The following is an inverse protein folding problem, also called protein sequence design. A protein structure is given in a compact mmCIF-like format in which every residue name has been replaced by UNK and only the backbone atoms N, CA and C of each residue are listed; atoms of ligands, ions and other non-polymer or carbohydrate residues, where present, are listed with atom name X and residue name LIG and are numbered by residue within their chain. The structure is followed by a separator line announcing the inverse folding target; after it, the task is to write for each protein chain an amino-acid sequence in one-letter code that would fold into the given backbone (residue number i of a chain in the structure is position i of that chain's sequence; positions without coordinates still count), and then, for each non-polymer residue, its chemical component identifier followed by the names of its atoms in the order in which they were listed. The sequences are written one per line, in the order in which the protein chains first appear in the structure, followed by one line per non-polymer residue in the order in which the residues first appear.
data_IF_507734948571
#
_entry.id   IF_507734948571
#
_cell.length_a   1.000
_cell.length_b   1.000
_cell.length_c   1.000
_cell.angle_alpha   90.00
_cell.angle_beta   90.00
_cell.angle_gamma   90.00
#
_symmetry.space_group_name_H-M   'P 1'
#
loop_
_entity.id
_entity.type
_entity.pdbx_description
1 polymer ?
#
# COMPACT_ATOMS: atom_id res chain seq x y z
N UNK A 1 -18.23 15.54 -6.23
CA UNK A 1 -18.72 16.50 -5.28
C UNK A 1 -16.91 16.88 -4.22
N UNK A 2 -17.68 18.45 -4.75
CA UNK A 2 -16.54 19.34 -4.09
C UNK A 2 -16.11 18.21 -2.77
N UNK A 3 -16.44 17.95 -1.77
CA UNK A 3 -16.34 17.73 -0.68
C UNK A 3 -15.32 16.45 -0.75
N UNK A 4 -15.87 15.75 -1.35
CA UNK A 4 -15.19 14.24 -1.33
C UNK A 4 -13.25 14.73 -2.28
N UNK A 5 -13.07 16.19 -3.14
CA UNK A 5 -12.05 16.28 -3.27
C UNK A 5 -11.29 17.27 -2.70
N UNK A 6 -11.84 17.82 -1.91
CA UNK A 6 -11.53 18.45 -0.72
C UNK A 6 -11.10 17.99 0.38
N UNK A 7 -11.74 16.67 0.85
CA UNK A 7 -10.65 15.44 1.82
C UNK A 7 -9.54 15.31 0.97
N UNK A 8 -9.19 14.54 -0.36
CA UNK A 8 -8.02 14.34 -0.60
C UNK A 8 -7.30 14.87 -0.62
N UNK A 9 -7.77 16.39 -0.70
CA UNK A 9 -6.65 17.80 -1.40
C UNK A 9 -5.78 17.89 0.08
N UNK A 10 -6.51 17.57 1.27
CA UNK A 10 -5.57 17.78 2.71
C UNK A 10 -4.75 16.41 2.89
N UNK A 11 -4.55 15.90 1.98
CA UNK A 11 -3.61 14.70 2.59
C UNK A 11 -2.51 14.50 1.17
N UNK A 12 -1.22 15.20 1.82
CA UNK A 12 0.22 14.71 1.04
C UNK A 12 0.10 13.37 0.80
N UNK A 13 0.53 12.96 -0.83
CA UNK A 13 1.16 11.74 -1.17
C UNK A 13 2.50 11.79 -1.50
N UNK A 14 2.97 11.18 -1.41
CA UNK A 14 4.98 11.18 -1.64
C UNK A 14 4.97 9.60 -2.86
N UNK A 15 6.33 10.52 -3.25
CA UNK A 15 6.26 9.50 -4.42
C UNK A 15 7.44 8.21 -3.74
N UNK A 16 6.85 7.35 -4.62
CA UNK A 16 7.29 6.15 -4.23
C UNK A 16 7.95 5.06 -5.63
N UNK A 17 8.04 3.84 -5.64
CA UNK A 17 8.06 2.69 -6.42
C UNK A 17 7.48 0.85 -6.10
N UNK A 18 7.10 0.75 -7.24
CA UNK A 18 6.52 -0.82 -7.10
C UNK A 18 7.10 -1.54 -7.79
N UNK A 19 7.63 -2.58 -7.84
CA UNK A 19 8.22 -3.80 -8.66
C UNK A 19 6.92 -3.67 -9.54
N UNK A 20 7.38 -4.05 -10.95
CA UNK A 20 6.86 -3.96 -12.22
C UNK A 20 5.15 -4.78 -11.59
N UNK A 21 5.58 -6.07 -11.67
CA UNK A 21 4.59 -7.64 -11.65
C UNK A 21 3.24 -6.45 -10.89
N UNK A 22 3.52 -6.64 -9.58
CA UNK A 22 2.37 -6.26 -8.37
C UNK A 22 2.06 -4.36 -8.62
N UNK A 23 3.11 -3.63 -9.69
CA UNK A 23 2.31 -2.04 -9.80
C UNK A 23 1.19 -2.33 -11.41
N UNK A 24 1.45 -3.67 -12.24
CA UNK A 24 0.75 -4.08 -13.02
C UNK A 24 -0.65 -4.76 -12.34
N UNK A 25 -0.50 -5.14 -11.34
CA UNK A 25 -1.94 -5.91 -10.90
C UNK A 25 -2.50 -4.56 -10.21
N UNK A 26 -2.45 -4.03 -9.84
CA UNK A 26 -2.98 -2.43 -9.18
C UNK A 26 -3.47 -1.73 -10.50
N UNK A 27 -2.19 -1.38 -10.94
CA UNK A 27 -3.04 -1.27 -12.63
C UNK A 27 -4.51 -1.85 -13.16
N UNK A 28 -4.61 -3.05 -12.90
CA UNK A 28 -5.51 -3.87 -13.32
C UNK A 28 -6.72 -3.58 -12.66
N UNK A 29 -6.40 -3.34 -11.29
CA UNK A 29 -7.75 -2.90 -10.00
C UNK A 29 -8.52 -1.29 -10.29
N UNK A 30 -7.49 -0.72 -11.11
CA UNK A 30 -7.11 0.56 -11.02
C UNK A 30 -8.36 0.51 -12.53
N UNK A 31 -8.17 -0.22 -13.36
CA UNK A 31 -8.43 -0.62 -14.63
C UNK A 31 -10.38 -1.11 -14.22
N UNK A 32 -10.46 -1.77 -13.29
CA UNK A 32 -11.48 -2.97 -13.33
C UNK A 32 -12.92 -2.18 -13.27
N UNK A 33 -14.11 -2.98 -13.78
CA UNK A 33 -15.39 -2.22 -13.41
C UNK A 33 -15.79 -2.56 -11.87
N UNK A 34 -15.10 -2.94 -11.39
CA UNK A 34 -15.28 -3.24 -9.56
C UNK A 34 -14.72 -1.94 -9.18
N UNK A 35 -13.62 -0.92 -9.81
CA UNK A 35 -13.58 0.22 -9.22
C UNK A 35 -13.90 1.48 -10.03
N UNK A 36 -15.21 1.43 -9.38
CA UNK A 36 -16.29 2.52 -9.82
C UNK A 36 -17.28 2.84 -8.46
N UNK A 37 -18.13 3.87 -8.71
CA UNK A 37 -18.92 4.15 -7.78
C UNK A 37 -18.30 4.59 -6.03
N UNK A 38 -17.19 5.15 -6.26
CA UNK A 38 -16.42 5.90 -6.61
C UNK A 38 -15.41 5.65 -7.45
N UNK A 39 -14.37 5.99 -8.51
CA UNK A 39 -13.07 5.50 -8.95
C UNK A 39 -12.38 5.76 -8.33
N UNK A 40 -11.71 5.05 -7.94
CA UNK A 40 -10.49 5.38 -6.79
C UNK A 40 -9.16 5.17 -7.70
N UNK A 41 -7.90 5.83 -7.28
CA UNK A 41 -7.26 6.48 -7.82
C UNK A 41 -5.62 5.14 -7.20
N UNK A 42 -4.72 5.44 -8.18
CA UNK A 42 -3.65 4.21 -7.79
C UNK A 42 -3.37 4.15 -6.48
N UNK A 43 -2.69 6.00 -5.76
CA UNK A 43 -2.26 5.75 -4.50
C UNK A 43 -3.24 5.35 -3.58
N UNK A 44 -4.76 5.29 -4.12
CA UNK A 44 -5.88 4.60 -2.98
C UNK A 44 -5.59 3.04 -3.21
N UNK A 45 -5.09 2.77 -4.07
CA UNK A 45 -5.03 1.56 -3.88
C UNK A 45 -3.53 0.61 -3.71
N UNK A 46 -2.84 1.34 -3.93
CA UNK A 46 -1.32 1.19 -3.31
C UNK A 46 -1.52 0.97 -1.71
N UNK A 47 -1.83 2.13 -1.06
CA UNK A 47 -1.82 3.07 0.41
C UNK A 47 -2.82 1.62 0.95
N UNK A 48 -3.96 0.98 0.21
CA UNK A 48 -4.85 -0.06 0.83
C UNK A 48 -3.86 -0.77 1.02
N UNK A 49 -3.42 -1.49 -0.18
CA UNK A 49 -2.77 -3.03 0.47
C UNK A 49 -1.82 -2.61 1.35
N UNK A 50 -1.09 -1.59 1.46
CA UNK A 50 -0.26 -0.96 3.05
C UNK A 50 -0.43 -1.02 3.80
N UNK A 51 -1.98 -0.39 4.73
CA UNK A 51 -2.79 -0.54 5.42
C UNK A 51 -2.95 -2.42 5.84
N UNK A 52 -3.37 -3.12 4.71
CA UNK A 52 -3.99 -4.07 4.94
C UNK A 52 -2.62 -4.99 5.79
N UNK A 53 -1.34 -4.82 4.99
CA UNK A 53 -0.34 -5.44 5.77
C UNK A 53 -0.32 -5.56 7.35
N UNK A 54 -0.08 -4.18 7.93
CA UNK A 54 0.26 -3.32 9.02
C UNK A 54 -1.41 -3.41 9.51
N UNK A 55 -2.21 -3.83 8.84
CA UNK A 55 -3.10 -3.90 10.47
C UNK A 55 -3.17 -4.48 11.38
N UNK A 56 -1.98 -5.65 11.49
CA UNK A 56 -2.21 -6.35 13.32
C UNK A 56 -0.86 -7.12 12.86
N UNK A 57 -0.44 -7.48 14.09
CA UNK A 57 0.80 -7.82 14.49
C UNK A 57 1.15 -9.77 13.21
N UNK A 58 -0.40 -9.99 13.35
CA UNK A 58 0.02 -11.01 12.57
C UNK A 58 0.38 -11.00 11.26
N UNK A 59 -0.50 -10.05 10.50
CA UNK A 59 -0.20 -9.40 8.87
C UNK A 59 1.25 -8.70 8.30
N UNK A 60 1.27 -8.09 9.79
CA UNK A 60 2.94 -7.92 9.54
C UNK A 60 4.07 -8.83 9.67
N UNK A 61 3.93 -9.85 10.46
CA UNK A 61 4.69 -10.93 10.33
C UNK A 61 4.53 -12.34 8.91
N UNK A 62 3.79 -12.08 8.79
CA UNK A 62 3.23 -12.26 7.27
C UNK A 62 4.00 -11.70 6.15
N UNK A 63 4.15 -10.48 6.15
CA UNK A 63 4.66 -9.47 5.58
C UNK A 63 6.03 -9.92 5.52
N UNK A 64 6.56 -9.68 6.42
CA UNK A 64 7.98 -9.90 7.13
C UNK A 64 8.34 -11.30 6.39
N UNK A 65 7.47 -12.36 7.07
CA UNK A 65 7.91 -13.71 6.32
C UNK A 65 7.90 -13.96 4.78
N UNK A 66 7.44 -13.31 4.05
CA UNK A 66 6.91 -12.99 2.80
C UNK A 66 8.69 -12.33 2.13
N UNK A 67 9.16 -10.93 2.91
CA UNK A 67 10.31 -10.15 2.23
C UNK A 67 11.11 -11.24 2.16
N UNK A 68 11.66 -11.81 3.27
CA UNK A 68 12.76 -12.82 3.55
C UNK A 68 12.67 -14.39 2.95
N UNK A 69 11.31 -14.64 2.47
CA UNK A 69 11.44 -16.01 1.87
C UNK A 69 10.99 -16.15 0.60
N UNK A 70 10.21 -14.98 -0.13
CA UNK A 70 9.59 -14.90 -1.31
C UNK A 70 10.38 -13.85 -2.21
N UNK A 71 10.40 -12.59 -1.34
CA UNK A 71 10.44 -11.65 -2.10
C UNK A 71 12.12 -11.50 -2.55
N UNK A 72 13.07 -11.89 -1.26
CA UNK A 72 14.61 -12.23 -1.62
C UNK A 72 14.98 -13.32 -2.88
N UNK A 73 14.06 -14.04 -2.80
CA UNK A 73 14.73 -14.96 -4.05
C UNK A 73 14.18 -14.48 -5.64
N UNK A 74 13.63 -13.38 -6.08
CA UNK A 74 13.30 -12.59 -6.90
C UNK A 74 14.52 -11.91 -7.53
N UNK A 75 14.50 -11.13 -8.83
CA UNK A 75 15.74 -10.84 -9.29
C UNK A 75 15.97 -8.90 -8.79
N UNK A 76 16.65 -8.94 -8.43
CA UNK A 76 16.72 -7.47 -7.36
C UNK A 76 16.70 -6.66 -8.42
N UNK A 77 16.81 -6.69 -9.77
CA UNK A 77 16.60 -6.03 -11.21
C UNK A 77 15.45 -5.34 -11.87
N UNK A 78 14.36 -6.23 -11.12
CA UNK A 78 13.55 -6.21 -11.49
C UNK A 78 13.12 -4.74 -11.99
N UNK A 79 12.40 -4.35 -12.88
CA UNK A 79 11.92 -3.09 -13.37
C UNK A 79 11.05 -2.64 -11.86
N UNK A 80 11.22 -1.08 -11.93
CA UNK A 80 10.16 -0.79 -10.93
C UNK A 80 9.45 0.44 -11.39
N UNK A 81 8.22 1.14 -11.07
CA UNK A 81 7.20 1.99 -11.75
C UNK A 81 7.37 2.79 -10.23
N UNK A 82 7.19 4.03 -11.05
CA UNK A 82 7.29 5.46 -10.41
C UNK A 82 5.88 5.59 -9.59
N UNK A 83 5.40 5.91 -8.74
CA UNK A 83 3.99 5.95 -8.43
C UNK A 83 3.65 6.71 -6.57
N UNK A 84 2.62 7.00 -6.55
CA UNK A 84 2.45 8.07 -5.18
C UNK A 84 1.67 7.10 -4.26
N UNK A 85 1.63 7.36 -3.38
CA UNK A 85 1.15 7.11 -2.22
C UNK A 85 1.07 7.68 -0.87
N UNK A 86 0.13 7.94 -0.36
CA UNK A 86 -0.57 8.75 1.04
C UNK A 86 0.31 8.16 2.19
N UNK A 87 0.89 10.29 2.54
CA UNK A 87 1.55 9.90 3.48
C UNK A 87 1.81 8.88 4.90
N UNK A 88 0.53 9.31 5.33
CA UNK A 88 0.51 7.88 6.14
C UNK A 88 0.41 6.76 6.17
N UNK A 89 0.46 5.91 5.37
CA UNK A 89 0.62 4.65 5.01
C UNK A 89 2.52 4.84 4.76
N UNK A 90 3.12 6.13 3.72
CA UNK A 90 4.42 5.62 3.28
C UNK A 90 4.97 6.20 4.70
N UNK A 91 4.76 6.25 6.00
CA UNK A 91 5.11 6.05 7.27
C UNK A 91 5.44 5.01 7.56
N UNK A 92 4.17 3.91 7.47
CA UNK A 92 4.28 2.60 8.01
C UNK A 92 5.20 1.70 7.05
N UNK A 93 5.89 2.33 5.81
CA UNK A 93 7.13 1.33 4.93
C UNK A 93 8.41 2.16 6.00
N UNK A 94 8.29 3.50 5.89
CA UNK A 94 9.55 3.81 6.85
C UNK A 94 9.72 2.99 8.08
N UNK A 95 8.86 3.01 9.00
CA UNK A 95 8.85 2.24 10.35
C UNK A 95 9.14 1.14 10.31
N UNK A 96 8.84 -0.23 8.88
CA UNK A 96 8.99 -1.16 8.73
C UNK A 96 10.71 -1.24 8.21
N UNK A 97 11.34 0.10 7.51
CA UNK A 97 12.51 -0.15 6.74
C UNK A 97 13.55 0.18 8.05
N UNK A 98 13.05 0.74 9.06
CA UNK A 98 13.90 0.60 9.95
C UNK A 98 14.08 -0.17 10.82
N UNK A 99 13.13 -1.32 10.97
CA UNK A 99 13.22 -2.69 12.04
C UNK A 99 14.22 -3.01 11.85
N UNK A 100 14.43 -3.76 13.20
CA UNK A 100 15.33 -5.13 13.13
C UNK A 100 15.22 -5.87 12.75
N UNK A 101 14.47 -6.56 12.04
CA UNK A 101 14.18 -7.19 10.97
C UNK A 101 14.88 -7.29 9.55
N UNK A 102 15.22 -5.79 9.24
CA UNK A 102 15.67 -5.37 7.78
C UNK A 102 16.83 -5.03 8.02
N UNK A 103 17.45 -5.62 8.89
CA UNK A 103 19.40 -5.20 9.04
C UNK A 103 20.25 -6.47 9.64
N UNK A 104 21.39 -6.54 9.69
CA UNK A 104 22.55 -7.48 9.62
C UNK A 104 21.46 -9.15 10.81
N UNK A 105 21.74 -10.24 10.47
CA UNK A 105 22.13 -10.51 9.46
C UNK A 105 21.76 -11.08 8.41
N UNK A 106 20.66 -10.13 7.99
CA UNK A 106 19.88 -10.76 6.45
C UNK A 106 20.23 -9.54 5.55
N UNK A 107 19.51 -9.22 4.60
CA UNK A 107 20.23 -8.21 3.78
C UNK A 107 18.85 -7.09 3.52
N UNK A 108 19.40 -5.86 3.61
CA UNK A 108 18.31 -5.12 3.47
C UNK A 108 18.07 -4.52 2.47
N UNK A 109 16.69 -4.64 3.03
CA UNK A 109 15.39 -4.42 1.91
C UNK A 109 15.23 -2.56 1.52
N UNK A 110 15.15 -2.65 0.80
CA UNK A 110 14.76 -1.09 0.28
C UNK A 110 13.08 -0.95 0.60
N UNK A 111 12.48 0.48 0.17
CA UNK A 111 11.36 1.27 0.46
C UNK A 111 10.52 0.27 -0.58
N UNK A 112 10.85 0.61 -1.64
CA UNK A 112 10.38 -0.04 -2.86
C UNK A 112 9.93 -1.22 -2.53
N UNK A 113 11.30 -2.35 -1.87
CA UNK A 113 10.90 -3.97 -2.00
C UNK A 113 9.79 -3.81 -1.09
N UNK A 114 9.85 -3.21 0.14
CA UNK A 114 8.53 -3.28 1.50
C UNK A 114 7.24 -3.21 0.66
N UNK A 115 7.42 -2.17 0.00
CA UNK A 115 5.98 -1.23 -0.59
C UNK A 115 5.77 -2.76 -1.54
N UNK A 116 6.22 -3.20 -2.33
CA UNK A 116 6.56 -4.26 -3.59
C UNK A 116 5.24 -5.49 -2.68
N UNK A 117 6.61 -5.80 -1.53
CA UNK A 117 5.74 -7.09 -0.99
C UNK A 117 4.12 -6.59 0.12
N UNK A 118 3.90 -5.73 0.35
CA UNK A 118 2.36 -5.43 1.13
C UNK A 118 1.84 -5.73 -0.33
N UNK A 119 1.56 -4.71 -1.65
CA UNK A 119 1.01 -5.40 -2.55
C UNK A 119 1.35 -7.22 -2.80
N UNK A 120 2.17 -7.81 -3.15
CA UNK A 120 2.12 -8.94 -3.49
C UNK A 120 1.36 -9.98 -1.89
N UNK A 121 1.75 -9.47 -0.90
CA UNK A 121 1.07 -10.12 0.45
C UNK A 121 -0.76 -10.05 0.25
N UNK A 122 -0.88 -8.99 -0.07
CA UNK A 122 -2.58 -8.23 -0.25
C UNK A 122 -3.21 -9.52 -1.83
N UNK A 123 -2.44 -9.59 -2.77
CA UNK A 123 -2.89 -10.47 -4.04
C UNK A 123 -2.80 -11.50 -3.48
N UNK A 124 -2.06 -12.53 -2.41
CA UNK A 124 -2.20 -13.51 -2.23
C UNK A 124 -3.05 -13.88 -1.31
N UNK A 125 -4.45 -13.38 -1.05
CA UNK A 125 -5.68 -13.17 -0.52
C UNK A 125 -6.67 -13.87 -1.41
N UNK A 126 -7.63 -14.53 -0.53
CA UNK A 126 -8.94 -15.10 -1.73
C UNK A 126 -9.77 -14.49 -2.00
N UNK A 127 -9.51 -13.20 -1.58
CA UNK A 127 -10.73 -12.12 -2.16
C UNK A 127 -9.85 -10.91 -2.19
N UNK A 128 -8.81 -10.83 -2.95
CA UNK A 128 -7.61 -10.07 -2.78
C UNK A 128 -8.26 -8.49 -3.79
N UNK A 129 -9.11 -8.67 -4.40
CA UNK A 129 -9.61 -7.35 -5.15
C UNK A 129 -10.72 -6.64 -3.93
N UNK A 130 -11.26 -7.52 -3.37
CA UNK A 130 -12.47 -6.95 -2.54
C UNK A 130 -11.68 -6.60 -1.61
N UNK A 131 -11.04 -7.23 -1.24
CA UNK A 131 -10.31 -6.89 0.51
C UNK A 131 -9.86 -5.74 -0.03
N UNK A 132 -8.92 -5.38 -1.42
CA UNK A 132 -8.37 -4.23 -1.32
C UNK A 132 -9.44 -2.68 -1.14
N UNK A 133 -10.34 -3.43 -2.28
CA UNK A 133 -11.61 -1.69 -2.65
C UNK A 133 -12.11 -1.88 -1.34
N UNK A 134 -12.09 -2.96 0.01
CA UNK A 134 -12.57 -2.21 1.18
C UNK A 134 -11.81 -1.40 2.09
N UNK A 135 -10.95 -1.93 1.96
CA UNK A 135 -9.77 -0.79 2.93
C UNK A 135 -9.62 0.45 2.23
N UNK A 136 -9.85 0.69 1.01
CA UNK A 136 -9.42 2.06 0.12
C UNK A 136 -10.68 2.87 0.78
N UNK A 137 -12.25 2.23 0.91
CA UNK A 137 -13.28 2.97 1.10
C UNK A 137 -12.99 3.49 2.80
N UNK A 138 -12.55 2.57 3.42
CA UNK A 138 -12.47 2.84 5.26
C UNK A 138 -10.78 3.77 5.31
N UNK A 139 -10.14 3.78 4.30
CA UNK A 139 -8.93 4.53 4.61
C UNK A 139 -9.57 6.25 3.75
N UNK A 140 -10.10 6.08 2.82
CA UNK A 140 -10.83 7.31 2.43
C UNK A 140 -11.99 7.79 3.43
N UNK A 141 -12.65 7.30 4.00
CA UNK A 141 -13.83 7.30 5.28
C UNK A 141 -12.81 8.02 6.07
N UNK A 142 -11.74 7.36 6.61
CA UNK A 142 -11.25 8.06 7.75
C UNK A 142 -10.42 9.48 7.56
N UNK A 143 -9.91 9.37 6.47
CA UNK A 143 -9.06 10.76 6.17
C UNK A 143 -10.42 11.74 5.84
N UNK A 144 -11.50 11.63 5.34
CA UNK A 144 -12.19 12.29 5.30
C UNK A 144 -13.35 12.83 6.47
N UNK A 145 -13.25 12.04 7.64
CA UNK A 145 -13.81 12.09 9.02
C UNK A 145 -12.73 12.91 9.95
N UNK A 146 -11.46 12.77 9.48
CA UNK A 146 -10.33 13.14 10.47
C UNK A 146 -9.93 14.88 10.10
N UNK A 147 -10.41 14.94 8.29
CA UNK A 147 -10.09 16.06 7.89
C UNK A 147 -11.53 17.36 8.32
N UNK A 148 -12.31 16.41 8.59
CA UNK A 148 -14.04 17.46 9.00
C UNK A 148 -13.77 17.29 10.70
N UNK A 149 -12.93 16.53 11.36
CA UNK A 149 -12.80 16.99 12.65
C UNK A 149 -13.07 18.44 13.10
N UNK A 150 -13.96 18.82 13.86
CA UNK A 150 -13.95 19.93 14.32
C UNK A 150 -13.10 20.23 15.33
N UNK A 151 -12.84 19.80 15.64
CA UNK A 151 -11.63 20.05 16.27
C UNK A 151 -11.43 19.76 17.42
N UNK A 152 -11.84 19.52 17.00
CA UNK A 152 -11.11 19.60 17.81
C UNK A 152 -10.77 20.17 18.37
#
# INVERSE_FOLDING_TARGET
MATRIDCDERRPTVQTRVWIDEHDWLHGIFKSPHNTSPKFRFPDLLSACVSLAFRDSANQARLITYVLTQLSLRDPKTERRSCDIWAPQFELLLDAHRGPWNSFPNSKFDIDAIATACVAVSRLSGDAVASVLRQVRANFRARCSTGNSPLN
#
